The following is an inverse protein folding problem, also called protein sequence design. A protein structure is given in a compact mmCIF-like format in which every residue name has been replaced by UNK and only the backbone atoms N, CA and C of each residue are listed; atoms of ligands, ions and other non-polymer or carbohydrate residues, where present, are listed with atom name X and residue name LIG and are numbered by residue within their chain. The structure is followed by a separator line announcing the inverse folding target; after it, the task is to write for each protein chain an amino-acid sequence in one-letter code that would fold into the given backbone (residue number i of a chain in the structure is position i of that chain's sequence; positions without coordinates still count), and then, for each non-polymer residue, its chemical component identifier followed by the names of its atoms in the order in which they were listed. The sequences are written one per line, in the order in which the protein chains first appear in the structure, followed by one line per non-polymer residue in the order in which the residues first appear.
data_IF_698915720403
#
_entry.id   IF_698915720403
#
_cell.length_a   1.000
_cell.length_b   1.000
_cell.length_c   1.000
_cell.angle_alpha   90.00
_cell.angle_beta   90.00
_cell.angle_gamma   90.00
#
_symmetry.space_group_name_H-M   'P 1'
#
loop_
_entity.id
_entity.type
_entity.pdbx_description
1 polymer ?
#
# COMPACT_ATOMS: atom_id res chain seq x y z
N UNK A 1 3.60 4.76 -15.41
CA UNK A 1 4.36 5.44 -14.83
C UNK A 1 3.99 7.03 -15.83
N UNK A 2 2.78 7.01 -16.52
CA UNK A 2 2.70 8.35 -16.95
C UNK A 2 2.15 9.28 -15.62
N UNK A 3 1.13 8.93 -14.38
CA UNK A 3 0.27 9.54 -14.23
C UNK A 3 1.47 9.95 -12.73
N UNK A 4 2.55 9.53 -12.95
CA UNK A 4 3.95 10.04 -11.98
C UNK A 4 4.04 11.23 -12.57
N UNK A 5 4.50 11.43 -14.09
CA UNK A 5 5.58 12.08 -14.66
C UNK A 5 4.41 13.36 -14.62
N UNK A 6 2.98 13.07 -14.95
CA UNK A 6 2.02 14.44 -14.49
C UNK A 6 2.07 15.07 -13.42
N UNK A 7 1.65 14.15 -12.19
CA UNK A 7 2.10 14.68 -11.18
C UNK A 7 3.43 15.81 -10.53
N UNK A 8 4.18 15.29 -11.49
CA UNK A 8 5.84 15.96 -11.47
C UNK A 8 5.43 17.13 -12.58
N UNK A 9 5.27 16.78 -13.69
CA UNK A 9 4.38 18.41 -14.59
C UNK A 9 4.21 19.04 -14.08
N UNK A 10 2.67 19.58 -13.44
CA UNK A 10 2.70 20.19 -12.65
C UNK A 10 2.86 20.90 -11.57
N UNK A 11 3.84 22.16 -11.52
CA UNK A 11 4.55 23.30 -10.35
C UNK A 11 4.55 22.30 -9.19
N UNK A 12 2.98 21.66 -8.62
CA UNK A 12 2.85 20.65 -7.05
C UNK A 12 3.75 20.07 -7.45
N UNK A 13 4.64 19.66 -5.94
CA UNK A 13 5.37 19.33 -5.34
C UNK A 13 4.95 18.07 -4.73
N UNK A 14 4.72 16.98 -5.25
CA UNK A 14 4.31 15.30 -4.99
C UNK A 14 4.58 15.22 -3.62
N UNK A 15 3.25 15.40 -2.67
CA UNK A 15 3.42 14.41 -1.55
C UNK A 15 3.05 13.41 -1.02
N UNK A 16 3.05 12.53 -0.36
CA UNK A 16 2.23 11.60 0.70
C UNK A 16 1.02 11.28 -0.20
N UNK A 17 0.10 12.04 -0.30
CA UNK A 17 -1.16 12.01 -0.78
C UNK A 17 -0.97 11.65 -2.37
N UNK A 18 -0.67 12.71 -2.90
CA UNK A 18 -0.59 12.13 -4.66
C UNK A 18 -0.09 10.99 -4.52
N UNK A 19 1.21 9.73 -4.20
CA UNK A 19 1.69 8.90 -4.21
C UNK A 19 0.59 8.03 -4.06
N UNK A 20 -0.70 8.02 -2.95
CA UNK A 20 -0.99 7.41 -2.29
C UNK A 20 -2.12 7.31 -2.93
N UNK A 21 -2.26 8.32 -4.39
CA UNK A 21 -3.80 8.09 -5.48
C UNK A 21 -2.65 7.11 -6.17
N UNK A 22 -2.09 7.25 -7.17
CA UNK A 22 -0.84 6.19 -7.48
C UNK A 22 -1.29 4.97 -6.99
N UNK A 23 -0.64 4.91 -5.68
CA UNK A 23 -0.97 3.68 -5.15
C UNK A 23 -1.94 3.09 -5.46
N UNK A 24 -3.45 3.63 -5.13
CA UNK A 24 -4.74 3.04 -5.23
C UNK A 24 -5.24 3.21 -6.35
N UNK A 25 -4.48 3.84 -7.53
CA UNK A 25 -4.85 3.36 -9.44
C UNK A 25 -4.08 2.10 -9.38
N UNK A 26 -2.36 1.91 -8.92
CA UNK A 26 -2.28 0.97 -9.63
C UNK A 26 -2.99 -0.39 -9.42
N UNK A 27 -3.15 -0.56 -8.09
CA UNK A 27 -4.12 -1.41 -6.94
C UNK A 27 -5.08 -2.01 -7.38
N UNK A 28 -5.70 -1.16 -7.53
CA UNK A 28 -7.23 -1.09 -8.85
C UNK A 28 -6.89 -1.41 -10.17
N UNK A 29 -6.19 -1.32 -10.99
CA UNK A 29 -5.88 -2.00 -12.21
C UNK A 29 -5.39 -3.80 -11.78
N UNK A 30 -4.87 -4.20 -10.56
CA UNK A 30 -4.71 -5.27 -10.57
C UNK A 30 -2.90 -4.93 -11.04
N UNK A 31 -2.24 -4.30 -11.08
CA UNK A 31 -0.82 -3.55 -10.97
C UNK A 31 0.01 -4.35 -9.49
N UNK A 32 0.06 -5.17 -8.98
CA UNK A 32 -0.27 -5.05 -7.27
C UNK A 32 1.48 -5.14 -7.10
N UNK A 33 2.34 -5.62 -8.21
CA UNK A 33 4.22 -5.63 -7.82
C UNK A 33 4.40 -4.71 -8.48
N UNK A 34 3.73 -3.80 -9.30
CA UNK A 34 4.37 -2.14 -9.22
C UNK A 34 4.11 -1.10 -7.92
N UNK A 35 2.78 -1.36 -8.14
CA UNK A 35 2.12 -0.90 -6.28
C UNK A 35 3.41 -0.97 -5.70
N UNK A 36 3.63 -2.80 -5.19
CA UNK A 36 4.57 -3.20 -4.08
C UNK A 36 5.87 -2.35 -3.93
N UNK A 37 6.42 -2.50 -5.43
CA UNK A 37 7.32 -1.77 -5.76
C UNK A 37 7.81 -0.58 -5.59
N UNK A 38 6.67 0.65 -6.31
CA UNK A 38 6.54 1.89 -5.62
C UNK A 38 6.73 2.25 -4.47
N UNK A 39 5.75 1.73 -3.24
CA UNK A 39 5.48 1.56 -2.02
C UNK A 39 6.82 1.45 -1.34
N UNK A 40 7.72 0.44 -1.46
CA UNK A 40 9.20 0.47 -1.33
C UNK A 40 10.12 1.21 -1.77
N UNK A 41 9.56 2.11 -2.55
CA UNK A 41 10.47 3.06 -2.99
C UNK A 41 10.21 4.49 -2.56
N UNK A 42 9.26 4.87 -1.86
CA UNK A 42 8.88 5.51 -0.84
C UNK A 42 9.99 6.76 -0.23
N UNK A 43 10.25 5.69 0.40
CA UNK A 43 11.79 6.22 1.61
C UNK A 43 12.54 6.63 0.88
N UNK A 44 13.32 6.24 -0.03
CA UNK A 44 14.35 6.68 -1.25
C UNK A 44 13.88 7.93 -2.00
N UNK A 45 12.73 8.06 -2.04
CA UNK A 45 12.28 9.51 -2.27
C UNK A 45 12.06 10.72 -1.42
N UNK A 46 12.49 10.33 0.09
CA UNK A 46 12.42 11.25 1.44
C UNK A 46 11.00 10.98 1.91
N UNK A 47 10.03 9.81 1.37
CA UNK A 47 8.44 9.95 1.84
C UNK A 47 8.60 8.93 2.75
N UNK A 48 7.69 8.88 3.80
CA UNK A 48 7.60 7.71 5.03
C UNK A 48 6.44 7.54 4.65
N UNK A 49 6.36 5.86 3.94
CA UNK A 49 4.35 5.41 4.05
C UNK A 49 3.51 5.63 5.18
N UNK A 50 2.68 5.66 5.38
CA UNK A 50 2.22 6.21 6.17
C UNK A 50 0.76 5.04 6.41
N UNK A 51 -0.14 4.69 7.51
CA UNK A 51 -1.11 4.06 7.76
C UNK A 51 -2.14 4.00 6.57
N UNK A 52 -2.48 5.13 5.75
CA UNK A 52 -3.01 4.66 4.46
C UNK A 52 -2.27 3.99 3.19
N UNK A 53 -0.94 4.36 3.12
CA UNK A 53 -0.35 3.90 2.09
C UNK A 53 -0.31 2.36 2.25
N UNK A 54 -0.23 1.57 3.22
CA UNK A 54 0.42 0.42 4.13
C UNK A 54 -1.72 -0.30 3.60
N UNK A 55 -2.31 0.68 4.23
CA UNK A 55 -3.70 0.00 3.79
C UNK A 55 -4.07 -0.46 2.44
N UNK A 56 -3.61 0.36 1.97
CA UNK A 56 -3.92 0.10 -0.17
C UNK A 56 -2.90 -0.82 -0.26
N UNK A 57 -1.73 -1.39 0.30
CA UNK A 57 -1.03 -2.73 -0.56
C UNK A 57 -1.40 -3.52 0.44
N UNK A 58 -1.84 -3.26 1.65
CA UNK A 58 -2.12 -4.64 2.08
C UNK A 58 -3.55 -5.36 1.92
N UNK A 59 -4.44 -4.22 1.66
CA UNK A 59 -5.31 -4.35 0.73
C UNK A 59 -5.70 -5.33 -0.46
N UNK A 60 -4.76 -4.74 -1.65
CA UNK A 60 -4.22 -5.48 -2.77
C UNK A 60 -3.67 -6.82 -2.92
N UNK A 61 -2.97 -7.01 -1.96
CA UNK A 61 -2.04 -8.16 -1.10
C UNK A 61 -3.10 -9.14 -1.08
N UNK A 62 -4.07 -8.73 -0.17
CA UNK A 62 -4.97 -10.28 0.44
C UNK A 62 -5.94 -9.94 -0.60
N UNK A 63 -6.42 -9.09 -1.30
CA UNK A 63 -7.23 -9.50 -2.08
C UNK A 63 -7.12 -10.44 -3.36
N UNK A 64 -5.71 -10.36 -3.95
CA UNK A 64 -4.67 -11.31 -4.55
C UNK A 64 -4.36 -12.42 -4.29
N UNK A 65 -4.68 -12.95 -2.77
CA UNK A 65 -3.99 -13.85 -2.04
C UNK A 65 -2.23 -14.19 -1.56
N UNK A 66 -1.97 -12.90 -1.49
CA UNK A 66 -0.67 -13.31 -1.44
C UNK A 66 -0.08 -12.80 -0.17
N UNK A 67 -0.70 -13.62 0.66
CA UNK A 67 -0.81 -13.42 2.55
C UNK A 67 0.78 -13.38 2.74
N UNK A 68 1.60 -14.32 2.13
CA UNK A 68 3.12 -14.29 2.60
C UNK A 68 3.44 -12.70 2.73
N UNK A 69 3.41 -12.13 1.85
CA UNK A 69 4.06 -10.31 1.79
C UNK A 69 3.03 -9.60 2.30
N UNK A 70 1.51 -10.15 2.65
CA UNK A 70 0.71 -9.29 3.44
C UNK A 70 1.07 -8.91 5.04
N UNK A 71 1.47 -10.21 5.28
CA UNK A 71 1.79 -10.99 6.79
C UNK A 71 3.22 -10.31 7.11
N UNK A 72 4.48 -9.82 6.50
CA UNK A 72 5.35 -9.28 6.32
C UNK A 72 5.08 -8.23 6.48
N UNK A 73 4.83 -7.35 5.44
CA UNK A 73 4.53 -5.93 5.83
C UNK A 73 4.24 -4.97 7.04
N UNK A 74 3.47 -5.71 7.81
CA UNK A 74 2.97 -5.11 8.91
C UNK A 74 4.54 -5.19 10.05
N UNK A 75 5.37 -6.69 10.03
CA UNK A 75 6.39 -6.81 10.69
C UNK A 75 7.53 -5.50 10.57
N UNK A 76 7.90 -4.86 9.17
CA UNK A 76 8.92 -3.81 8.94
C UNK A 76 8.64 -2.34 9.46
N UNK A 77 7.06 -2.49 10.19
CA UNK A 77 7.18 -1.16 10.65
C UNK A 77 6.55 -0.96 12.55
N UNK A 78 8.19 -0.83 12.47
CA UNK A 78 9.06 -0.58 13.65
C UNK A 78 8.70 0.85 13.88
N UNK A 79 7.97 1.26 14.74
CA UNK A 79 7.30 2.69 15.16
C UNK A 79 6.06 2.81 15.92
N UNK A 80 5.74 3.59 16.60
CA UNK A 80 4.17 3.70 17.62
C UNK A 80 3.09 4.32 17.15
N UNK A 81 3.71 5.10 15.79
CA UNK A 81 3.09 5.80 14.74
C UNK A 81 2.76 5.21 13.77
N UNK A 82 3.19 4.31 13.70
CA UNK A 82 3.16 3.27 11.91
C UNK A 82 2.22 1.96 12.03
N UNK A 83 1.46 1.92 13.30
CA UNK A 83 1.48 0.54 13.59
C UNK A 83 -0.27 0.56 12.78
N UNK A 84 0.32 -0.63 11.96
CA UNK A 84 -1.89 -1.17 11.59
C UNK A 84 -2.96 -0.99 12.40
N UNK A 85 -3.43 -0.12 12.10
CA UNK A 85 -4.78 0.64 12.84
C UNK A 85 -6.24 -0.78 12.71
N UNK A 86 -6.79 -0.72 13.95
CA UNK A 86 -7.80 -2.05 13.61
C UNK A 86 -8.39 -2.04 12.33
N UNK A 87 -8.29 -1.02 11.33
CA UNK A 87 -8.66 -1.55 9.95
C UNK A 87 -7.88 -2.48 9.16
N UNK A 88 -6.52 -2.74 9.43
CA UNK A 88 -5.96 -3.30 9.32
C UNK A 88 -6.08 -4.79 9.37
N UNK A 89 -6.26 -4.74 10.91
CA UNK A 89 -6.66 -6.12 11.24
C UNK A 89 -8.23 -6.65 10.52
N UNK A 90 -8.96 -5.77 10.89
CA UNK A 90 -10.49 -6.24 9.79
C UNK A 90 -10.11 -6.16 8.47
N UNK A 91 -9.65 -6.06 7.89
CA UNK A 91 -9.47 -5.88 6.34
C UNK A 91 -8.22 -7.59 6.43
N UNK A 92 -7.40 -7.74 6.83
CA UNK A 92 -6.91 -9.36 7.83
C UNK A 92 -8.05 -10.34 7.72
N UNK A 93 -8.86 -10.06 8.83
CA UNK A 93 -10.24 -11.33 9.25
C UNK A 93 -10.88 -10.49 7.82
N UNK A 94 -11.08 -10.01 7.93
CA UNK A 94 -12.26 -10.19 6.55
C UNK A 94 -12.44 -11.26 5.00
N UNK A 95 -10.81 -10.38 4.92
CA UNK A 95 -9.77 -11.57 4.01
C UNK A 95 -9.66 -13.19 4.27
N UNK A 96 -9.44 -13.46 5.29
CA UNK A 96 -9.13 -14.69 6.21
C UNK A 96 -10.69 -14.79 5.83
N UNK A 97 -11.43 -14.62 6.74
CA UNK A 97 -12.56 -14.84 6.50
C UNK A 97 -13.25 -15.36 5.15
N UNK A 98 -13.02 -14.82 4.10
CA UNK A 98 -13.38 -15.21 2.74
C UNK A 98 -12.83 -15.79 2.14
N UNK A 99 -11.53 -16.35 2.24
CA UNK A 99 -10.71 -17.53 1.97
C UNK A 99 -10.50 -18.49 2.53
N UNK A 100 -10.59 -18.61 3.96
CA UNK A 100 -10.85 -19.38 5.01
C UNK A 100 -12.13 -20.93 4.99
N UNK A 101 -12.50 -21.50 3.37
CA UNK A 101 -12.93 -22.01 3.32
C UNK A 101 -11.73 -23.57 2.58
N UNK A 102 -11.61 -24.52 3.44
CA UNK A 102 -11.84 -25.53 3.30
C UNK A 102 -11.13 -26.05 5.14
#
# INVERSE_FOLDING_TARGET
MELLQEINAKDGKPNLVSYNVLLTGLCKEGRTDEAFRFFRSLPSMGFDPNVVSYNIVLRSLCHEGRWEEANVLPSETEGEDRAPSIVTFNILIGSLALHGRT
#
